data_IF_610224203465
#
_entry.id   IF_610224203465
#
_cell.length_a   1.000
_cell.length_b   1.000
_cell.length_c   1.000
_cell.angle_alpha   90.00
_cell.angle_beta   90.00
_cell.angle_gamma   90.00
#
_symmetry.space_group_name_H-M   'P 1'
#
loop_
_entity.id
_entity.type
_entity.pdbx_description
1 polymer ?
#
# COMPACT_ATOMS: atom_id res chain seq x y z
N UNK A 1 -26.39 31.79 -1.78
CA UNK A 1 -24.74 32.15 -0.89
C UNK A 1 -25.07 31.11 0.49
N UNK A 2 -25.11 30.07 -0.35
CA UNK A 2 -25.74 28.90 0.97
C UNK A 2 -24.49 27.77 1.70
N UNK A 3 -24.73 27.58 2.81
CA UNK A 3 -23.97 26.82 3.80
C UNK A 3 -23.25 25.37 2.85
N UNK A 4 -23.83 24.92 2.16
CA UNK A 4 -23.04 24.21 0.98
C UNK A 4 -21.44 24.48 0.07
N UNK A 5 -21.50 25.77 0.49
CA UNK A 5 -20.05 26.51 0.34
C UNK A 5 -18.70 26.05 1.69
N UNK A 6 -19.79 26.69 2.46
CA UNK A 6 -19.27 26.64 3.93
C UNK A 6 -18.79 25.32 4.24
N UNK A 7 -19.44 24.21 3.84
CA UNK A 7 -19.08 22.64 4.09
C UNK A 7 -18.07 21.98 2.96
N UNK A 8 -18.04 22.97 2.08
CA UNK A 8 -16.61 22.37 1.30
C UNK A 8 -15.63 23.11 1.58
N UNK A 9 -15.66 23.83 1.98
CA UNK A 9 -14.06 24.90 2.40
C UNK A 9 -14.08 24.33 3.63
N UNK A 10 -14.62 23.74 4.40
CA UNK A 10 -14.71 22.94 6.00
C UNK A 10 -14.20 21.30 5.44
N UNK A 11 -14.18 21.23 4.53
CA UNK A 11 -13.75 19.68 3.54
C UNK A 11 -12.06 19.73 3.51
N UNK A 12 -11.58 21.32 3.15
CA UNK A 12 -10.14 20.98 2.77
C UNK A 12 -9.23 21.73 3.88
N UNK A 13 -9.44 21.16 4.94
CA UNK A 13 -8.14 21.23 6.24
C UNK A 13 -7.70 19.70 5.76
N UNK A 14 -6.98 19.92 5.58
CA UNK A 14 -5.91 18.37 4.80
C UNK A 14 -6.33 17.59 6.04
N UNK A 15 -7.00 16.52 6.34
CA UNK A 15 -7.26 15.74 7.97
C UNK A 15 -5.34 14.91 7.88
N UNK A 16 -5.09 15.10 8.82
CA UNK A 16 -3.40 14.58 8.85
C UNK A 16 -3.67 13.09 8.32
N UNK A 17 -2.54 13.31 7.53
CA UNK A 17 -2.71 11.84 6.91
C UNK A 17 -2.23 10.92 7.73
N UNK A 18 -2.25 9.39 7.97
CA UNK A 18 -2.29 8.83 9.40
C UNK A 18 -1.09 8.56 9.17
N UNK A 19 0.37 7.97 10.25
CA UNK A 19 1.26 7.33 10.32
C UNK A 19 1.28 6.14 8.68
N UNK A 20 0.29 5.56 9.01
CA UNK A 20 0.23 4.57 7.83
C UNK A 20 0.60 4.63 6.58
N UNK A 21 -0.26 5.80 6.13
CA UNK A 21 -0.25 6.43 4.76
C UNK A 21 1.49 6.84 4.33
N UNK A 22 1.66 8.03 5.35
CA UNK A 22 3.24 8.75 4.94
C UNK A 22 4.07 7.57 4.95
N UNK A 23 3.59 6.40 5.26
CA UNK A 23 4.97 4.97 5.47
C UNK A 23 4.86 4.35 4.17
N UNK A 24 4.07 4.21 3.97
CA UNK A 24 3.57 3.69 2.24
C UNK A 24 4.03 4.49 1.46
N UNK A 25 3.72 5.84 1.77
CA UNK A 25 4.21 6.79 0.28
C UNK A 25 5.59 7.03 0.42
N UNK A 26 6.05 7.28 1.71
CA UNK A 26 7.75 7.21 1.55
C UNK A 26 8.52 5.83 1.05
N UNK A 27 7.70 4.78 1.41
CA UNK A 27 8.63 3.50 0.97
C UNK A 27 8.74 3.72 -0.36
N UNK A 28 6.74 3.75 -0.77
CA UNK A 28 6.98 3.60 -2.65
C UNK A 28 7.99 4.96 -3.11
N UNK A 29 8.17 6.08 -2.81
CA UNK A 29 9.24 6.62 -3.06
C UNK A 29 11.07 6.13 -2.93
N UNK A 30 11.16 5.43 -2.13
CA UNK A 30 12.24 4.92 -1.55
C UNK A 30 12.45 4.21 -3.31
N UNK A 31 11.46 2.85 -3.76
CA UNK A 31 11.50 1.99 -4.39
C UNK A 31 11.79 2.78 -5.69
N UNK A 32 10.85 3.72 -6.04
CA UNK A 32 10.77 4.89 -7.31
C UNK A 32 12.72 5.32 -7.45
N UNK A 33 13.04 5.60 -6.02
CA UNK A 33 14.51 6.36 -6.50
C UNK A 33 15.89 5.32 -6.53
N UNK A 34 15.42 4.08 -6.10
CA UNK A 34 15.85 2.65 -6.60
C UNK A 34 16.13 2.23 -7.49
N UNK A 35 14.66 1.54 -7.79
CA UNK A 35 14.57 1.27 -9.50
C UNK A 35 15.10 2.35 -10.61
N UNK A 36 15.16 3.52 -10.32
CA UNK A 36 15.94 4.68 -11.21
C UNK A 36 17.06 4.55 -11.21
N UNK A 37 17.83 3.92 -9.74
CA UNK A 37 19.14 4.20 -9.61
C UNK A 37 19.86 2.55 -10.76
N UNK A 38 19.00 2.06 -10.35
CA UNK A 38 19.22 0.82 -10.98
C UNK A 38 19.36 0.73 -12.51
N UNK A 39 18.39 1.76 -12.94
CA UNK A 39 17.89 1.74 -14.49
C UNK A 39 19.60 2.61 -15.28
N UNK A 40 19.80 3.71 -14.10
CA UNK A 40 20.75 3.87 -14.83
C UNK A 40 22.15 3.51 -14.85
N UNK A 41 22.35 3.01 -13.57
CA UNK A 41 23.58 2.14 -13.76
C UNK A 41 23.86 1.01 -14.53
N UNK A 42 22.78 -0.01 -14.88
CA UNK A 42 22.39 -0.97 -16.13
C UNK A 42 22.52 -0.18 -17.52
N UNK A 43 22.08 0.98 -17.70
CA UNK A 43 22.33 1.94 -19.06
C UNK A 43 24.11 2.19 -19.47
N UNK A 44 24.45 2.50 -17.93
CA UNK A 44 25.98 3.05 -17.98
C UNK A 44 26.97 1.72 -18.37
N UNK A 45 26.73 0.89 -17.53
CA UNK A 45 27.60 -0.11 -17.73
C UNK A 45 27.86 -0.49 -18.97
N UNK A 46 26.76 -0.52 -20.07
CA UNK A 46 27.05 -0.87 -21.87
C UNK A 46 27.13 0.70 -22.33
N UNK A 47 27.97 1.72 -21.98
CA UNK A 47 28.01 2.94 -22.53
C UNK A 47 29.01 3.60 -21.63
N UNK A 48 29.70 3.87 -20.79
CA UNK A 48 30.63 4.42 -20.04
C UNK A 48 29.72 5.28 -18.94
N UNK A 49 30.15 6.01 -18.37
CA UNK A 49 29.60 6.75 -17.58
C UNK A 49 30.20 8.29 -17.46
N UNK A 50 29.36 9.65 -17.99
CA UNK A 50 29.50 10.38 -17.44
C UNK A 50 29.85 11.10 -16.07
N UNK A 51 30.36 12.49 -15.96
CA UNK A 51 30.72 12.81 -14.70
C UNK A 51 29.40 13.52 -13.83
N UNK A 52 28.53 13.92 -15.16
CA UNK A 52 27.19 14.01 -14.62
C UNK A 52 26.18 13.15 -13.86
N UNK A 53 26.26 12.15 -14.47
CA UNK A 53 25.63 10.67 -14.65
C UNK A 53 26.28 9.83 -12.85
N UNK A 54 27.34 10.06 -12.91
CA UNK A 54 28.68 9.84 -11.25
C UNK A 54 28.08 11.02 -10.32
N UNK A 55 27.45 11.76 -10.52
CA UNK A 55 27.06 12.83 -9.31
C UNK A 55 25.63 12.67 -9.08
N UNK A 56 24.88 12.46 -10.27
CA UNK A 56 23.29 11.73 -10.32
C UNK A 56 23.23 10.93 -9.15
N UNK A 57 24.40 9.28 -9.29
CA UNK A 57 24.43 8.28 -8.87
C UNK A 57 24.32 8.62 -7.12
N UNK A 58 25.79 9.91 -7.45
CA UNK A 58 25.52 9.56 -5.75
C UNK A 58 24.54 10.41 -5.15
N UNK A 59 23.93 11.35 -5.90
CA UNK A 59 22.73 12.08 -5.11
C UNK A 59 21.33 11.56 -4.58
N UNK A 60 21.30 10.39 -5.61
CA UNK A 60 20.27 9.42 -5.63
C UNK A 60 20.77 8.58 -4.30
N UNK A 61 22.22 7.90 -4.02
CA UNK A 61 22.62 6.82 -3.07
C UNK A 61 22.38 7.77 -1.65
N UNK A 62 22.45 8.87 -1.54
CA UNK A 62 22.13 9.88 -0.66
C UNK A 62 20.66 10.17 -0.34
N UNK A 63 20.46 10.32 -1.20
CA UNK A 63 18.15 10.38 -1.10
C UNK A 63 17.66 9.19 -0.72
N UNK A 64 18.27 8.12 -1.66
CA UNK A 64 17.77 6.47 -0.75
C UNK A 64 18.20 6.10 0.63
N UNK A 65 19.29 6.86 1.54
CA UNK A 65 19.66 7.03 2.74
C UNK A 65 18.93 7.04 3.68
N UNK A 66 18.38 8.94 2.94
CA UNK A 66 17.46 9.67 3.81
C UNK A 66 16.29 9.27 4.08
N UNK A 67 15.39 8.56 2.61
CA UNK A 67 14.20 8.26 2.50
C UNK A 67 14.37 6.66 3.48
N UNK A 68 15.02 5.90 3.53
CA UNK A 68 15.05 4.56 4.07
C UNK A 68 15.09 4.75 5.81
N UNK A 69 16.07 6.11 6.34
CA UNK A 69 15.52 6.31 7.37
C UNK A 69 14.21 7.25 8.05
N UNK A 70 13.35 7.90 7.24
CA UNK A 70 12.13 7.75 7.09
C UNK A 70 11.48 7.19 7.03
N UNK A 71 11.21 5.99 6.34
CA UNK A 71 10.78 4.98 6.02
C UNK A 71 10.86 3.93 7.42
N UNK A 72 11.91 3.97 8.11
CA UNK A 72 12.09 3.45 9.32
C UNK A 72 11.46 4.22 10.36
N UNK A 73 12.29 5.36 10.54
CA UNK A 73 10.93 5.96 11.74
C UNK A 73 9.21 5.96 11.27
N UNK A 74 8.75 6.35 10.32
CA UNK A 74 7.70 5.82 9.96
C UNK A 74 6.48 4.95 10.03
N UNK A 75 8.41 4.00 10.00
CA UNK A 75 7.43 1.96 10.58
C UNK A 75 7.39 2.06 12.11
N UNK A 76 8.05 2.56 12.72
CA UNK A 76 7.99 2.92 14.22
C UNK A 76 6.85 3.33 14.82
N UNK A 77 6.56 4.96 14.31
CA UNK A 77 5.42 5.67 14.71
C UNK A 77 4.21 4.77 14.49
N UNK A 78 3.75 4.38 12.68
CA UNK A 78 2.75 3.03 12.99
C UNK A 78 2.80 2.02 14.10
N UNK A 79 3.56 1.31 14.48
CA UNK A 79 3.31 0.61 15.42
C UNK A 79 3.13 0.73 16.85
N UNK A 80 3.80 2.12 17.47
CA UNK A 80 3.86 2.57 18.64
C UNK A 80 3.01 4.05 18.92
N UNK A 81 2.80 4.83 17.93
CA UNK A 81 1.64 5.92 18.49
C UNK A 81 0.75 5.75 18.15
N UNK A 82 -0.10 6.62 18.80
CA UNK A 82 -1.56 7.10 18.65
C UNK A 82 -1.82 7.49 17.78
N UNK A 83 -3.34 7.27 17.45
CA UNK A 83 -3.49 7.56 16.10
C UNK A 83 -2.92 7.07 14.97
N UNK A 84 -1.80 6.44 14.56
CA UNK A 84 -1.74 5.63 13.34
C UNK A 84 -2.31 5.20 12.18
N UNK A 85 -3.74 5.13 12.57
CA UNK A 85 -4.67 4.54 11.32
C UNK A 85 -5.80 5.61 11.50
N UNK A 86 -6.00 5.97 10.07
CA UNK A 86 -7.54 5.91 9.89
C UNK A 86 -8.91 5.65 9.88
N UNK A 87 -10.13 5.99 9.88
CA UNK A 87 -11.07 5.19 9.53
C UNK A 87 -11.49 4.59 8.83
N UNK A 88 -10.94 4.86 7.37
CA UNK A 88 -11.33 4.25 6.48
C UNK A 88 -10.14 3.30 6.38
N UNK A 89 -8.87 3.20 6.77
CA UNK A 89 -8.17 2.40 6.98
C UNK A 89 -8.77 1.38 8.16
N UNK A 90 -9.79 1.23 8.80
CA UNK A 90 -10.09 -0.05 9.55
C UNK A 90 -11.36 -0.44 8.86
N UNK A 91 -12.28 0.07 7.68
CA UNK A 91 -13.04 0.25 7.45
C UNK A 91 -13.45 -0.63 5.83
N UNK A 92 -11.95 -0.25 5.32
CA UNK A 92 -11.53 -0.69 3.93
C UNK A 92 -10.97 -2.08 3.83
N UNK A 93 -10.03 -1.93 4.13
CA UNK A 93 -8.87 -3.19 4.41
C UNK A 93 -9.42 -4.73 5.23
N UNK A 94 -8.79 -5.80 4.95
CA UNK A 94 -9.44 -6.65 4.89
C UNK A 94 -8.60 -7.39 6.31
N UNK A 95 -9.70 -6.73 7.32
CA UNK A 95 -9.44 -7.37 9.08
C UNK A 95 -10.15 -8.45 9.32
N UNK A 96 -9.78 -9.02 10.42
CA UNK A 96 -10.51 -10.09 10.72
C UNK A 96 -11.48 -9.07 11.90
N UNK A 97 -12.55 -9.47 12.38
CA UNK A 97 -13.20 -8.76 13.48
C UNK A 97 -12.27 -8.72 14.72
N UNK A 98 -11.39 -9.44 15.20
CA UNK A 98 -10.40 -9.49 16.27
C UNK A 98 -9.08 -8.29 16.25
N UNK A 99 -9.17 -8.51 14.95
CA UNK A 99 -8.00 -7.48 14.16
C UNK A 99 -8.81 -6.33 14.18
N UNK A 100 -9.49 -5.71 14.09
CA UNK A 100 -10.60 -4.52 13.91
C UNK A 100 -10.68 -3.58 15.08
N UNK A 101 -11.56 -4.51 15.99
CA UNK A 101 -11.58 -4.22 17.28
C UNK A 101 -10.26 -3.92 18.16
N UNK A 102 -8.77 -4.79 18.03
CA UNK A 102 -7.61 -4.53 18.42
C UNK A 102 -6.81 -2.83 17.79
N UNK A 103 -6.84 -2.78 16.60
CA UNK A 103 -6.67 -1.63 15.95
C UNK A 103 -7.50 -0.64 15.71
N UNK A 104 -8.95 -0.71 16.38
CA UNK A 104 -9.59 0.31 16.87
C UNK A 104 -9.53 0.88 18.03
N UNK A 105 -9.12 0.00 18.93
CA UNK A 105 -9.03 0.06 20.32
C UNK A 105 -7.53 1.01 20.53
N UNK A 106 -6.58 0.24 19.84
CA UNK A 106 -5.20 1.08 19.55
C UNK A 106 -5.00 2.32 19.41
N UNK A 107 -5.66 2.66 18.68
CA UNK A 107 -5.96 4.38 18.45
C UNK A 107 -6.09 4.92 19.86
N UNK A 108 -6.30 4.74 20.83
CA UNK A 108 -6.18 5.39 22.13
C UNK A 108 -6.18 4.83 23.26
N UNK A 109 -5.16 3.37 22.84
CA UNK A 109 -5.19 2.78 24.79
C UNK A 109 -3.96 2.47 24.00
N UNK A 110 -3.35 1.47 25.16
CA UNK A 110 -1.94 0.99 25.07
C UNK A 110 -1.85 -0.73 24.84
N UNK A 111 -0.99 -1.40 24.45
CA UNK A 111 -1.50 -2.62 24.18
C UNK A 111 -1.76 -3.11 25.40
N UNK A 112 -1.47 -2.91 26.82
CA UNK A 112 -1.26 -3.23 28.10
C UNK A 112 -3.00 -3.04 28.54
N UNK A 113 -3.43 -1.60 28.08
CA UNK A 113 -5.08 -1.48 28.40
C UNK A 113 -5.71 -2.10 27.28
N UNK A 114 -5.60 -2.27 26.19
CA UNK A 114 -6.09 -3.69 25.28
C UNK A 114 -6.62 -4.37 25.52
N UNK A 115 -5.63 -5.17 25.99
CA UNK A 115 -5.49 -6.67 26.82
C UNK A 115 -6.03 -6.88 27.81
N UNK A 116 -6.57 -6.01 28.92
CA UNK A 116 -7.11 -5.71 30.15
C UNK A 116 -8.55 -5.74 29.95
N UNK A 117 -8.92 -4.85 28.75
CA UNK A 117 -10.04 -4.52 27.95
C UNK A 117 -10.68 -5.77 27.65
N UNK A 118 -9.64 -6.60 26.81
CA UNK A 118 -9.93 -7.82 25.95
C UNK A 118 -9.76 -9.19 26.46
N UNK A 119 -9.75 -9.33 27.54
CA UNK A 119 -9.20 -10.60 28.66
C UNK A 119 -7.76 -10.95 27.65
N UNK A 120 -6.95 -10.27 27.18
CA UNK A 120 -5.85 -10.97 26.49
C UNK A 120 -4.49 -11.09 26.68
N UNK A 121 -3.32 -11.82 26.53
CA UNK A 121 -2.18 -11.24 26.63
C UNK A 121 -1.83 -9.91 26.00
N UNK A 122 -0.89 -9.29 26.54
CA UNK A 122 -0.51 -7.88 25.65
C UNK A 122 0.41 -8.54 24.55
N UNK A 123 1.45 -9.04 24.35
CA UNK A 123 2.16 -10.18 23.35
C UNK A 123 0.91 -10.17 22.11
N UNK A 124 -0.11 -11.01 22.57
CA UNK A 124 -1.03 -11.33 21.55
C UNK A 124 -1.86 -9.80 20.84
N UNK A 125 -2.30 -8.91 21.76
CA UNK A 125 -2.23 -7.98 21.12
C UNK A 125 -1.45 -7.04 20.24
N UNK A 126 -0.08 -7.24 20.55
CA UNK A 126 0.86 -6.65 19.96
C UNK A 126 0.85 -7.13 18.27
N UNK A 127 0.47 -8.84 18.44
CA UNK A 127 0.81 -9.35 17.28
C UNK A 127 -0.15 -9.02 16.51
N UNK A 128 -1.88 -8.93 17.03
CA UNK A 128 -3.09 -8.64 15.88
C UNK A 128 -2.39 -7.41 15.87
N UNK A 129 -2.30 -6.27 16.33
CA UNK A 129 -2.29 -5.03 15.95
C UNK A 129 -1.25 -4.72 15.02
N UNK A 130 0.26 -5.18 15.16
CA UNK A 130 1.11 -5.68 13.58
C UNK A 130 0.85 -6.54 12.48
N UNK A 131 -0.25 -7.32 12.89
CA UNK A 131 -0.76 -8.29 11.55
C UNK A 131 -1.48 -6.89 10.87
N UNK A 132 -2.91 -6.08 11.54
CA UNK A 132 -3.71 -5.17 10.78
C UNK A 132 -2.97 -4.39 10.17
N UNK A 133 -1.50 -3.86 10.54
CA UNK A 133 -1.30 -2.62 10.11
C UNK A 133 -0.15 -3.04 8.89
N UNK A 134 0.20 -4.51 8.87
CA UNK A 134 0.42 -5.38 7.34
C UNK A 134 -0.84 -4.89 6.32
N UNK A 135 -1.80 -5.20 7.13
CA UNK A 135 -2.87 -6.03 6.23
C UNK A 135 -3.24 -4.11 5.71
N UNK A 136 -3.42 -3.36 6.50
CA UNK A 136 -3.55 -1.99 5.79
C UNK A 136 -2.37 -1.29 5.06
N UNK A 137 -1.40 -1.32 5.11
CA UNK A 137 -0.20 -1.30 4.22
C UNK A 137 -0.42 -1.99 2.90
N UNK A 138 -0.31 -3.24 3.06
CA UNK A 138 -0.71 -3.85 1.78
C UNK A 138 -2.39 -3.43 1.47
N UNK A 139 -2.91 -2.72 1.68
CA UNK A 139 -4.48 -2.37 1.27
C UNK A 139 -4.32 -1.09 0.60
N UNK A 140 -3.07 -0.26 1.29
CA UNK A 140 -2.61 1.66 0.65
C UNK A 140 -2.11 1.35 -0.45
N UNK A 141 -1.18 0.88 -0.30
CA UNK A 141 0.01 0.11 -1.31
C UNK A 141 -1.10 -0.48 -3.15
N UNK A 142 -1.92 -1.40 -2.97
CA UNK A 142 -2.93 -1.80 -3.74
C UNK A 142 -3.71 -0.71 -4.29
N UNK A 143 -4.29 0.10 -3.29
CA UNK A 143 -5.31 1.23 -3.47
C UNK A 143 -4.61 2.35 -4.61
N UNK A 144 -3.40 2.47 -3.84
CA UNK A 144 -2.07 3.71 -5.26
C UNK A 144 -2.03 2.91 -6.10
N UNK A 145 -1.78 1.49 -6.86
CA UNK A 145 -2.38 1.04 -7.67
C UNK A 145 -3.44 1.04 -8.59
N UNK A 146 -4.31 1.10 -8.00
CA UNK A 146 -5.96 0.74 -8.32
C UNK A 146 -6.31 -0.11 -8.48
N UNK A 147 -5.75 -1.19 -7.45
CA UNK A 147 -5.96 -2.60 -7.35
C UNK A 147 -6.97 -2.89 -6.58
N UNK A 148 -8.23 -3.60 -6.49
CA UNK A 148 -8.84 -4.14 -5.74
C UNK A 148 -8.89 -4.73 -4.53
N UNK A 149 -9.20 -4.56 -3.18
CA UNK A 149 -9.01 -5.24 -2.26
C UNK A 149 -9.32 -6.96 -2.50
N UNK A 150 -8.75 -7.66 -2.02
CA UNK A 150 -9.22 -9.23 -2.20
C UNK A 150 -9.08 -10.29 -3.14
N UNK A 151 -8.41 -9.38 -3.93
CA UNK A 151 -7.38 -10.21 -5.06
C UNK A 151 -6.94 -10.92 -3.88
N UNK A 152 -6.40 -12.42 -5.02
CA UNK A 152 -5.27 -13.32 -4.77
C UNK A 152 -3.80 -12.63 -5.35
N UNK A 153 -2.87 -13.49 -4.77
CA UNK A 153 -1.85 -13.02 -5.56
C UNK A 153 -1.71 -13.02 -7.12
N UNK A 154 -2.12 -14.29 -7.56
CA UNK A 154 -2.64 -14.85 -8.87
C UNK A 154 -3.36 -13.64 -9.67
N UNK A 155 -4.01 -13.52 -8.58
CA UNK A 155 -5.46 -12.25 -9.63
C UNK A 155 -4.66 -11.51 -9.57
N UNK A 156 -3.80 -10.55 -8.69
CA UNK A 156 -3.43 -9.48 -8.67
C UNK A 156 -2.05 -9.14 -9.94
N UNK A 157 -1.10 -10.57 -9.82
CA UNK A 157 -0.52 -9.90 -11.50
C UNK A 157 -1.56 -10.34 -12.62
N UNK A 158 -2.55 -10.73 -13.20
CA UNK A 158 -3.33 -10.92 -13.84
C UNK A 158 -3.90 -9.34 -14.08
N UNK A 159 -4.33 -8.88 -13.09
CA UNK A 159 -5.00 -7.51 -13.05
C UNK A 159 -3.88 -6.30 -13.31
N UNK A 160 -3.12 -6.20 -12.71
CA UNK A 160 -1.86 -5.51 -12.77
C UNK A 160 -1.60 -5.81 -14.76
N UNK A 161 -1.38 -6.91 -15.35
CA UNK A 161 -1.30 -7.51 -16.77
C UNK A 161 -2.22 -6.48 -17.29
N UNK A 162 -3.42 -6.70 -16.89
CA UNK A 162 -4.73 -6.47 -18.14
C UNK A 162 -4.38 -4.88 -17.62
N UNK A 163 -4.20 -3.56 -16.53
CA UNK A 163 -4.13 -2.47 -16.72
C UNK A 163 -3.02 -1.84 -17.50
N UNK A 164 -2.30 -2.76 -17.87
CA UNK A 164 -0.99 -2.53 -18.87
C UNK A 164 -1.61 -2.80 -20.07
N UNK A 165 -2.52 -3.21 -20.42
CA UNK A 165 -3.80 -3.33 -21.70
C UNK A 165 -3.17 -4.77 -22.33
N UNK A 166 -2.34 -5.16 -21.70
CA UNK A 166 -1.92 -6.77 -22.38
C UNK A 166 -3.51 -8.05 -22.98
N UNK A 167 -3.36 -7.83 -23.60
CA UNK A 167 -4.48 -9.72 -24.25
C UNK A 167 -4.70 -10.84 -23.37
N UNK A 168 -5.67 -11.39 -23.43
CA UNK A 168 -5.49 -12.45 -22.76
C UNK A 168 -4.23 -14.01 -22.73
N UNK A 169 -3.72 -13.81 -24.06
CA UNK A 169 -2.81 -14.73 -24.65
C UNK A 169 -1.41 -13.70 -23.89
N UNK A 170 -1.13 -12.92 -23.96
CA UNK A 170 -0.32 -12.58 -23.58
C UNK A 170 0.14 -12.65 -22.18
N UNK A 171 -1.10 -12.01 -21.19
CA UNK A 171 -1.19 -12.30 -19.35
C UNK A 171 -0.60 -13.86 -19.58
N UNK A 172 -1.17 -14.89 -20.39
CA UNK A 172 -1.25 -16.12 -20.45
C UNK A 172 0.40 -16.68 -20.44
N UNK A 173 1.11 -16.12 -21.79
CA UNK A 173 2.31 -16.44 -22.12
C UNK A 173 3.40 -16.04 -20.90
N UNK A 174 2.86 -14.75 -20.19
CA UNK A 174 3.41 -14.23 -19.33
C UNK A 174 3.70 -14.37 -17.81
N UNK A 175 2.47 -15.43 -17.72
CA UNK A 175 2.74 -16.02 -16.16
C UNK A 175 3.20 -17.37 -16.13
N UNK A 176 2.96 -17.75 -17.67
CA UNK A 176 3.12 -19.29 -17.95
C UNK A 176 1.87 -19.92 -17.33
N UNK A 177 0.43 -19.61 -17.46
CA UNK A 177 -0.41 -20.15 -17.13
C UNK A 177 -1.64 -20.73 -18.47
N UNK A 178 -2.35 -21.09 -18.29
CA UNK A 178 -3.67 -21.27 -19.66
C UNK A 178 -4.32 -19.99 -19.58
N UNK A 179 -5.03 -20.01 -20.98
CA UNK A 179 -5.24 -19.24 -21.48
C UNK A 179 -6.92 -19.09 -20.54
N UNK A 180 -7.78 -20.26 -20.29
CA UNK A 180 -8.95 -20.32 -19.62
C UNK A 180 -8.78 -20.12 -18.01
N UNK A 181 -7.53 -20.14 -17.40
CA UNK A 181 -7.07 -19.74 -15.95
C UNK A 181 -7.01 -17.83 -16.31
N UNK A 182 -6.76 -17.35 -17.32
CA UNK A 182 -6.60 -16.43 -17.23
C UNK A 182 -8.08 -15.41 -17.46
N UNK A 183 -9.07 -16.31 -18.00
CA UNK A 183 -10.01 -15.54 -18.68
C UNK A 183 -10.91 -16.30 -17.20
N UNK A 184 -10.87 -17.27 -16.20
CA UNK A 184 -11.30 -17.65 -15.48
C UNK A 184 -10.90 -16.54 -13.72
N UNK A 185 -9.81 -16.02 -14.41
CA UNK A 185 -9.19 -14.91 -12.98
C UNK A 185 -9.66 -13.67 -13.37
N UNK A 186 -9.97 -13.14 -14.72
CA UNK A 186 -10.72 -11.77 -14.68
C UNK A 186 -11.89 -11.83 -14.53
N UNK A 187 -13.03 -12.83 -14.14
CA UNK A 187 -14.45 -13.29 -14.12
C UNK A 187 -14.22 -12.90 -12.77
N UNK A 188 -13.12 -13.72 -12.02
CA UNK A 188 -12.95 -13.89 -10.43
C UNK A 188 -13.09 -12.19 -10.08
N UNK A 189 -11.72 -11.68 -10.62
CA UNK A 189 -11.71 -10.23 -10.46
C UNK A 189 -12.98 -9.42 -10.73
N UNK A 190 -13.24 -9.99 -11.99
CA UNK A 190 -14.48 -8.36 -12.33
C UNK A 190 -15.43 -8.77 -10.98
N UNK A 191 -16.26 -9.63 -10.55
CA UNK A 191 -17.10 -10.00 -9.42
C UNK A 191 -16.30 -9.57 -7.79
N UNK A 192 -14.97 -9.85 -8.19
CA UNK A 192 -14.35 -8.67 -6.48
C UNK A 192 -14.34 -7.34 -6.70
N UNK A 193 -14.10 -7.05 -7.72
CA UNK A 193 -13.53 -5.40 -8.20
C UNK A 193 -15.35 -4.67 -8.19
N UNK A 194 -16.36 -5.31 -8.62
CA UNK A 194 -17.40 -4.51 -8.68
C UNK A 194 -18.46 -5.93 -9.71
N UNK A 195 -19.53 -5.87 -7.92
CA UNK A 195 -20.96 -5.92 -8.28
C UNK A 195 -21.38 -4.93 -8.54
N UNK A 196 -21.22 -5.33 -10.34
CA UNK A 196 -21.78 -3.92 -11.12
C UNK A 196 -20.60 -2.58 -11.59
N UNK A 197 -20.04 -2.28 -12.69
CA UNK A 197 -19.73 -1.15 -13.13
C UNK A 197 -18.32 -1.04 -13.22
N UNK A 198 -17.67 -1.07 -14.02
CA UNK A 198 -15.92 -0.54 -14.36
C UNK A 198 -15.20 -1.53 -14.85
N UNK A 199 -14.94 -3.01 -15.65
CA UNK A 199 -14.72 -3.71 -16.23
C UNK A 199 -15.45 -3.55 -17.52
N UNK A 200 -15.23 -2.02 -18.06
CA UNK A 200 -15.98 -2.07 -19.71
C UNK A 200 -14.89 -2.10 -20.51
N UNK A 201 -14.61 -2.37 -21.59
CA UNK A 201 -13.25 -1.33 -22.34
C UNK A 201 -13.24 -0.51 -22.98
#
# INVERSE_FOLDING_TARGET
MSEVAEKRELSSRQEWSSWVELHVEYKDSCRKVDDYRTGLKGQNDAKGRTVLEEVELELLGSMKSDLTEAVRELKKRTLYEFGALNKDDLENSILTERQREVARLRQNHSCTEVASMLELEPSTVFRAYKQAIRKIEKYKEKEKEGIPPGLSPQQEKVYRLYQQRKTRREIAESLNISINSVKTHLRLIKKKAGGETNMQK
#
